data_IF_498956836636
#
_entry.id   IF_498956836636
#
_cell.length_a   1.000
_cell.length_b   1.000
_cell.length_c   1.000
_cell.angle_alpha   90.00
_cell.angle_beta   90.00
_cell.angle_gamma   90.00
#
_symmetry.space_group_name_H-M   'P 1'
#
loop_
_entity.id
_entity.type
_entity.pdbx_description
1 polymer ?
#
# COMPACT_ATOMS: atom_id res chain seq x y z
N UNK A 1 -3.58 5.85 -3.30
CA UNK A 1 -4.76 5.02 -3.95
C UNK A 1 -4.99 4.01 -4.65
N UNK A 2 -5.11 2.98 -4.27
CA UNK A 2 -4.99 1.62 -4.93
C UNK A 2 -6.82 1.41 -5.05
N UNK A 3 -7.55 1.46 -4.10
CA UNK A 3 -9.03 1.25 -4.77
C UNK A 3 -9.90 2.85 -4.10
N UNK A 4 -10.38 3.50 -5.22
CA UNK A 4 -10.97 4.72 -4.67
C UNK A 4 -12.44 4.40 -3.82
N UNK A 5 -12.51 5.52 -3.51
CA UNK A 5 -14.24 5.17 -2.69
C UNK A 5 -15.19 5.18 -3.58
N UNK A 6 -16.23 4.52 -3.23
CA UNK A 6 -17.35 4.05 -4.05
C UNK A 6 -16.89 2.77 -5.69
N UNK A 7 -15.95 2.82 -5.54
CA UNK A 7 -15.77 1.60 -6.67
C UNK A 7 -16.66 0.60 -6.82
N UNK A 8 -17.07 -0.06 -7.49
CA UNK A 8 -18.03 -1.21 -7.70
C UNK A 8 -17.39 -2.21 -7.61
N UNK A 9 -17.90 -3.43 -6.62
CA UNK A 9 -17.35 -4.94 -6.31
C UNK A 9 -17.78 -5.82 -7.51
N UNK A 10 -16.87 -6.78 -8.43
CA UNK A 10 -14.93 -6.80 -8.22
C UNK A 10 -14.45 -5.71 -8.36
N UNK A 11 -13.30 -5.55 -7.48
CA UNK A 11 -12.15 -4.62 -8.20
C UNK A 11 -10.75 -5.49 -8.03
N UNK A 12 -10.02 -4.77 -9.31
CA UNK A 12 -8.58 -5.53 -9.37
C UNK A 12 -7.80 -4.30 -9.71
N UNK A 13 -7.24 -3.47 -8.62
CA UNK A 13 -6.46 -2.26 -8.63
C UNK A 13 -4.99 -2.94 -8.43
N UNK A 14 -3.88 -2.34 -9.77
CA UNK A 14 -2.33 -2.88 -9.05
C UNK A 14 -1.38 -1.03 -9.46
N UNK A 15 -0.60 -0.52 -8.33
CA UNK A 15 0.14 0.22 -8.62
C UNK A 15 1.69 -0.23 -8.72
N UNK A 16 2.36 0.16 -8.98
CA UNK A 16 3.75 0.14 -9.00
C UNK A 16 4.24 1.00 -7.98
N UNK A 17 5.32 0.08 -7.15
CA UNK A 17 6.11 0.60 -5.76
C UNK A 17 7.53 0.29 -6.51
N UNK A 18 8.96 1.37 -5.71
CA UNK A 18 9.87 0.60 -5.56
C UNK A 18 10.68 0.95 -4.18
N UNK A 19 11.37 0.88 -4.12
CA UNK A 19 12.80 1.01 -3.02
C UNK A 19 12.55 2.98 -2.68
N UNK A 20 13.02 2.62 -1.02
CA UNK A 20 12.79 4.26 -0.71
C UNK A 20 14.73 4.52 -0.75
N UNK A 21 15.12 3.28 -0.64
CA UNK A 21 16.53 3.52 -0.21
C UNK A 21 17.79 2.40 -1.15
N UNK A 22 18.88 3.00 -1.27
CA UNK A 22 19.57 2.07 -1.59
C UNK A 22 19.91 0.42 -1.23
N UNK A 23 20.34 -0.44 -1.89
CA UNK A 23 20.40 -2.07 -1.33
C UNK A 23 19.37 -2.48 0.11
N UNK A 24 18.05 -2.02 0.12
CA UNK A 24 16.84 -1.84 0.38
C UNK A 24 16.04 -3.78 0.15
N UNK A 25 16.60 -4.36 1.30
CA UNK A 25 16.33 -6.02 0.74
C UNK A 25 14.68 -6.33 1.25
N UNK A 26 14.16 -5.38 1.59
CA UNK A 26 12.43 -5.72 1.83
C UNK A 26 11.35 -4.31 2.13
N UNK A 27 10.17 -4.46 1.31
CA UNK A 27 9.72 -3.52 1.70
C UNK A 27 8.36 -3.68 2.76
N UNK A 28 8.44 -3.08 3.56
CA UNK A 28 6.78 -2.40 4.41
C UNK A 28 5.64 -2.35 3.08
N UNK A 29 4.73 -2.94 3.31
CA UNK A 29 3.34 -2.39 2.98
C UNK A 29 2.29 -2.54 3.65
N UNK A 30 2.08 -1.40 4.66
CA UNK A 30 1.15 -1.27 5.26
C UNK A 30 -0.23 -0.79 4.46
N UNK A 31 -1.59 -1.13 4.38
CA UNK A 31 -2.88 -1.08 3.90
C UNK A 31 -3.58 0.04 5.13
N UNK A 32 -3.69 0.66 4.30
CA UNK A 32 -4.93 1.90 5.00
C UNK A 32 -6.15 1.91 4.32
N UNK A 33 -6.97 2.17 5.27
CA UNK A 33 -8.46 2.43 4.61
C UNK A 33 -8.85 3.94 5.67
N UNK A 34 -9.34 4.93 4.22
CA UNK A 34 -9.94 5.95 4.28
C UNK A 34 -9.53 7.30 3.30
N UNK A 35 -9.70 8.50 3.76
CA UNK A 35 -9.74 9.57 3.08
C UNK A 35 -8.75 10.40 3.20
N UNK A 36 -8.26 10.01 4.22
CA UNK A 36 -6.96 11.34 4.62
C UNK A 36 -5.94 11.31 3.97
N UNK A 37 -5.29 12.34 3.61
CA UNK A 37 -3.91 12.36 3.03
C UNK A 37 -2.54 11.60 4.25
N UNK A 38 -2.53 11.83 5.20
CA UNK A 38 -1.68 11.05 5.95
C UNK A 38 -2.00 9.81 6.51
N UNK A 39 -0.93 8.97 6.54
CA UNK A 39 -1.59 7.62 6.51
C UNK A 39 -1.89 7.18 8.27
N UNK A 40 -1.58 8.23 9.15
CA UNK A 40 -1.56 8.19 10.52
C UNK A 40 -3.02 8.61 10.92
N UNK A 41 -4.14 9.00 10.07
CA UNK A 41 -5.27 9.65 10.40
C UNK A 41 -6.61 8.65 9.43
N UNK A 42 -5.65 7.75 9.17
CA UNK A 42 -6.76 6.53 7.91
C UNK A 42 -6.54 5.16 8.70
N UNK A 43 -7.53 4.07 8.81
CA UNK A 43 -7.65 3.09 9.64
C UNK A 43 -6.71 2.18 8.92
N UNK A 44 -6.03 2.17 9.74
CA UNK A 44 -4.70 0.46 9.00
C UNK A 44 -5.53 -1.06 9.15
N UNK A 45 -5.69 -1.61 7.98
CA UNK A 45 -5.99 -2.76 7.89
C UNK A 45 -5.24 -3.89 7.82
N UNK A 46 -3.88 -3.58 7.81
CA UNK A 46 -3.03 -4.47 7.79
C UNK A 46 -1.36 -4.05 7.68
N UNK A 47 -0.35 -5.01 7.73
CA UNK A 47 0.90 -4.73 7.29
C UNK A 47 1.27 -5.83 6.69
N UNK A 48 2.61 -5.77 5.47
CA UNK A 48 2.93 -7.09 5.00
C UNK A 48 3.79 -6.77 4.27
N UNK A 49 5.02 -7.85 4.49
CA UNK A 49 6.76 -8.08 4.37
C UNK A 49 6.56 -8.25 2.96
N UNK A 50 7.47 -7.80 1.91
CA UNK A 50 7.59 -7.76 0.79
C UNK A 50 9.52 -8.11 0.82
N UNK A 51 9.67 -9.49 0.61
CA UNK A 51 11.13 -9.61 0.33
C UNK A 51 11.57 -9.24 -0.86
N UNK A 52 12.59 -7.91 -1.51
CA UNK A 52 12.60 -8.09 -3.12
C UNK A 52 13.89 -9.19 -2.92
N UNK A 53 13.87 -9.59 -3.67
CA UNK A 53 14.26 -10.96 -4.71
C UNK A 53 14.67 -10.32 -6.21
N UNK A 54 16.56 -9.89 -5.57
CA UNK A 54 17.03 -8.96 -6.44
C UNK A 54 17.72 -10.16 -7.98
#
# INVERSE_FOLDING_TARGET
VVVPRNTSIPFKGTRWCGTAKDNQDNALINVYEGERARATDNNLLGTFIFFLVF
#
